data_IF_769457189052
#
_entry.id   IF_769457189052
#
_cell.length_a   1.000
_cell.length_b   1.000
_cell.length_c   1.000
_cell.angle_alpha   90.00
_cell.angle_beta   90.00
_cell.angle_gamma   90.00
#
_symmetry.space_group_name_H-M   'P 1'
#
loop_
_entity.id
_entity.type
_entity.pdbx_description
1 polymer ?
#
# COMPACT_ATOMS: atom_id res chain seq x y z
N UNK A 1 -13.75 2.26 -0.36
CA UNK A 1 -12.76 2.14 -1.22
C UNK A 1 -11.44 3.56 -0.72
N UNK A 2 -11.94 4.37 0.09
CA UNK A 2 -11.38 5.42 0.75
C UNK A 2 -10.62 5.11 2.18
N UNK A 3 -11.45 4.02 3.36
CA UNK A 3 -10.78 3.50 4.02
C UNK A 3 -9.70 2.29 3.62
N UNK A 4 -10.07 1.71 2.67
CA UNK A 4 -9.39 0.58 2.53
C UNK A 4 -7.79 0.92 1.73
N UNK A 5 -7.75 2.18 0.53
CA UNK A 5 -6.64 2.29 0.51
C UNK A 5 -5.77 3.37 1.31
N UNK A 6 -6.37 3.89 2.66
CA UNK A 6 -6.23 4.21 3.59
C UNK A 6 -5.02 3.30 4.20
N UNK A 7 -5.56 2.28 4.81
CA UNK A 7 -5.64 0.84 5.42
C UNK A 7 -4.03 0.37 4.25
N UNK A 8 -4.21 0.29 3.16
CA UNK A 8 -3.18 -0.35 2.45
C UNK A 8 -1.87 1.03 2.20
N UNK A 9 -1.69 2.30 2.89
CA UNK A 9 -1.19 3.36 2.53
C UNK A 9 -0.15 3.73 3.76
N UNK A 10 -0.83 3.07 4.81
CA UNK A 10 -0.40 2.75 6.31
C UNK A 10 0.45 1.53 6.44
N UNK A 11 0.02 0.18 6.24
CA UNK A 11 0.51 -0.54 5.63
C UNK A 11 2.00 -0.33 5.06
N UNK A 12 1.99 -0.08 3.82
CA UNK A 12 3.26 0.13 3.05
C UNK A 12 4.24 1.29 3.46
N UNK A 13 3.58 2.27 4.54
CA UNK A 13 4.29 2.90 5.24
C UNK A 13 5.37 2.33 6.49
N UNK A 14 4.75 1.33 7.15
CA UNK A 14 5.09 0.78 8.34
C UNK A 14 6.05 -0.56 7.56
N UNK A 15 5.85 -0.93 6.39
CA UNK A 15 6.40 -1.74 5.69
C UNK A 15 7.80 -1.13 5.44
N UNK A 16 7.89 -0.04 4.82
CA UNK A 16 9.11 0.82 3.92
C UNK A 16 9.95 0.77 5.07
N UNK A 17 9.36 1.13 6.23
CA UNK A 17 9.87 2.14 7.69
C UNK A 17 10.52 1.36 8.42
N UNK A 18 9.66 0.75 8.57
CA UNK A 18 10.10 -0.23 10.36
C UNK A 18 11.03 -1.40 9.81
N UNK A 19 10.90 -1.98 8.52
CA UNK A 19 11.88 -2.97 7.87
C UNK A 19 13.48 -2.48 7.73
N UNK A 20 13.63 -1.18 6.79
CA UNK A 20 14.50 -0.33 6.90
C UNK A 20 15.27 -0.27 8.55
N UNK A 21 14.38 0.45 9.61
CA UNK A 21 15.22 0.52 10.38
C UNK A 21 15.68 -0.92 11.00
N UNK A 22 14.97 -1.74 11.01
CA UNK A 22 15.20 -3.50 11.20
C UNK A 22 16.68 -3.40 10.35
N UNK A 23 16.59 -3.19 9.48
CA UNK A 23 18.10 -3.27 8.35
C UNK A 23 18.97 -3.02 8.83
N UNK A 24 19.03 -2.21 9.52
CA UNK A 24 20.75 -1.16 10.29
C UNK A 24 20.94 -2.26 11.33
N UNK A 25 20.23 -2.94 11.61
CA UNK A 25 20.53 -4.06 12.61
C UNK A 25 20.99 -5.51 12.01
N UNK A 26 20.81 -5.97 10.80
CA UNK A 26 21.35 -6.91 10.40
C UNK A 26 22.48 -6.90 9.83
N UNK A 27 23.44 -7.67 10.19
CA UNK A 27 24.65 -8.40 10.34
C UNK A 27 24.98 -8.67 8.63
N UNK A 28 23.81 -9.99 8.46
CA UNK A 28 24.05 -10.79 7.29
C UNK A 28 23.71 -9.87 5.93
N UNK A 29 24.75 -10.38 5.09
CA UNK A 29 24.78 -9.48 4.06
C UNK A 29 23.80 -9.56 3.01
N UNK A 30 23.14 -11.22 2.34
CA UNK A 30 22.24 -11.32 1.67
C UNK A 30 20.81 -10.84 2.47
N UNK A 31 20.08 -11.30 3.36
CA UNK A 31 19.44 -10.70 4.70
C UNK A 31 19.45 -9.49 4.73
N UNK A 32 20.55 -8.57 4.83
CA UNK A 32 20.37 -6.72 4.78
C UNK A 32 20.09 -6.37 3.09
N UNK A 33 20.48 -7.26 1.75
CA UNK A 33 20.15 -6.66 0.54
C UNK A 33 18.64 -7.26 0.49
N UNK A 34 18.04 -8.47 1.10
CA UNK A 34 16.54 -8.63 0.75
C UNK A 34 15.92 -7.50 1.53
N UNK A 35 16.09 -7.56 2.72
CA UNK A 35 15.59 -6.24 3.96
C UNK A 35 15.47 -4.83 2.82
N UNK A 36 16.64 -4.50 2.42
CA UNK A 36 16.66 -3.16 1.47
C UNK A 36 15.32 -3.10 0.35
N UNK A 37 15.68 -4.49 0.07
CA UNK A 37 15.09 -4.52 -1.70
C UNK A 37 13.40 -4.38 -1.05
N UNK A 38 12.84 -5.33 -0.11
CA UNK A 38 11.46 -5.27 0.72
C UNK A 38 10.96 -3.75 0.74
N UNK A 39 12.00 -2.56 1.37
CA UNK A 39 11.67 -1.73 1.92
C UNK A 39 11.13 -0.78 1.06
N UNK A 40 12.32 -0.89 -0.36
CA UNK A 40 12.46 -0.66 -1.73
C UNK A 40 10.95 -0.54 -2.64
N UNK A 41 10.84 -1.46 -2.63
CA UNK A 41 9.58 -2.24 -3.17
C UNK A 41 8.08 -2.08 -2.63
N UNK A 42 8.11 -1.66 -1.23
CA UNK A 42 6.96 -1.54 -0.50
C UNK A 42 6.97 0.21 -0.49
N UNK A 43 7.71 1.12 -0.48
CA UNK A 43 8.37 2.48 -0.72
C UNK A 43 7.49 2.76 -2.06
N UNK A 44 7.76 2.04 -2.94
CA UNK A 44 7.79 2.02 -4.73
C UNK A 44 6.14 2.08 -4.63
N UNK A 45 5.34 0.97 -4.57
CA UNK A 45 3.84 0.60 -4.66
C UNK A 45 3.31 1.81 -3.90
N UNK A 46 3.99 2.40 -2.08
CA UNK A 46 2.98 3.43 -2.08
C UNK A 46 3.30 4.68 -2.00
N UNK A 47 3.86 4.93 -3.02
CA UNK A 47 4.39 6.24 -3.50
C UNK A 47 3.23 6.16 -4.98
N UNK A 48 3.05 5.13 -5.52
CA UNK A 48 2.35 5.02 -7.07
C UNK A 48 0.62 5.62 -6.73
N UNK A 49 0.12 5.14 -5.28
CA UNK A 49 -1.25 5.48 -5.04
C UNK A 49 -0.96 7.08 -4.74
N UNK A 50 -0.31 8.20 -4.37
CA UNK A 50 -0.06 8.98 -4.50
C UNK A 50 0.50 10.46 -4.97
N UNK A 51 1.47 9.87 -5.76
CA UNK A 51 2.19 10.69 -6.89
C UNK A 51 1.28 10.89 -8.05
N UNK A 52 1.46 12.58 -8.08
CA UNK A 52 0.88 13.42 -9.21
C UNK A 52 1.92 13.63 -9.86
N UNK A 53 3.35 13.56 -9.55
CA UNK A 53 4.21 13.73 -10.40
C UNK A 53 4.76 12.67 -11.14
N UNK A 54 4.53 12.05 -12.71
CA UNK A 54 4.89 11.46 -13.77
C UNK A 54 6.39 11.54 -13.33
N UNK A 55 7.50 10.99 -13.04
CA UNK A 55 8.78 10.77 -13.82
C UNK A 55 8.93 9.71 -14.87
N UNK A 56 8.33 10.44 -16.05
CA UNK A 56 8.30 10.18 -17.49
C UNK A 56 8.23 8.59 -17.83
N UNK A 57 7.72 7.66 -17.20
CA UNK A 57 7.73 6.47 -16.90
C UNK A 57 7.06 5.12 -16.68
N UNK A 58 6.00 5.89 -15.63
CA UNK A 58 5.47 5.28 -15.11
C UNK A 58 3.41 5.75 -16.01
N UNK A 59 2.79 5.28 -16.50
CA UNK A 59 1.56 5.80 -17.20
C UNK A 59 0.80 6.39 -16.16
N UNK A 60 0.44 7.62 -17.23
CA UNK A 60 -0.25 8.83 -17.22
C UNK A 60 -1.92 7.92 -16.21
N UNK A 61 -2.08 6.89 -15.71
CA UNK A 61 -3.23 6.38 -15.17
C UNK A 61 -2.70 6.19 -13.22
N UNK A 62 -1.91 7.04 -13.02
CA UNK A 62 -1.26 6.51 -11.54
C UNK A 62 -1.59 8.04 -10.82
N UNK A 63 -2.87 7.80 -10.04
CA UNK A 63 -3.43 8.70 -9.09
C UNK A 63 -4.59 7.84 -8.32
N UNK A 64 -4.20 7.01 -7.99
CA UNK A 64 -5.57 5.78 -7.20
C UNK A 64 -6.46 6.84 -6.28
N UNK A 65 -5.84 8.03 -5.72
CA UNK A 65 -5.76 8.26 -4.63
C UNK A 65 -7.08 9.32 -5.17
N UNK A 66 -6.65 9.59 -5.51
CA UNK A 66 -6.90 11.42 -6.10
C UNK A 66 -8.62 10.69 -7.20
N UNK A 67 -8.24 9.95 -7.68
CA UNK A 67 -9.41 9.10 -8.52
C UNK A 67 -10.75 8.93 -7.38
N UNK A 68 -10.60 8.00 -6.64
CA UNK A 68 -11.44 7.42 -5.73
C UNK A 68 -11.83 8.89 -5.20
N UNK A 69 -11.08 9.99 -4.49
CA UNK A 69 -11.29 11.10 -4.02
C UNK A 69 -12.71 12.10 -4.84
N UNK A 70 -12.28 12.30 -6.36
CA UNK A 70 -12.75 12.49 -7.33
C UNK A 70 -14.17 11.63 -7.56
N UNK A 71 -14.27 10.71 -7.41
CA UNK A 71 -15.38 9.74 -7.67
C UNK A 71 -16.18 9.80 -6.32
N UNK A 72 -15.60 9.78 -5.22
CA UNK A 72 -16.41 10.27 -4.23
C UNK A 72 -17.01 11.46 -4.17
N UNK A 73 -16.72 12.23 -4.36
CA UNK A 73 -17.31 14.08 -4.30
C UNK A 73 -18.56 13.91 -5.15
N UNK A 74 -17.84 13.46 -6.91
CA UNK A 74 -18.75 13.43 -7.93
C UNK A 74 -20.41 13.00 -7.72
N UNK A 75 -20.10 11.63 -7.19
CA UNK A 75 -21.19 10.74 -6.35
C UNK A 75 -21.85 12.17 -5.10
N UNK A 76 -21.19 12.11 -4.07
CA UNK A 76 -21.99 13.18 -2.98
C UNK A 76 -22.67 13.81 -3.57
N UNK A 77 -22.39 15.09 -4.40
CA UNK A 77 -22.97 16.19 -5.17
C UNK A 77 -24.09 15.72 -6.27
N UNK A 78 -24.54 14.66 -6.65
CA UNK A 78 -25.50 14.42 -7.71
C UNK A 78 -26.90 14.08 -6.69
N UNK A 79 -27.75 14.95 -7.19
CA UNK A 79 -28.92 14.82 -6.45
C UNK A 79 -29.48 13.29 -7.50
N UNK A 80 -29.44 12.26 -7.31
CA UNK A 80 -30.05 11.01 -8.22
C UNK A 80 -29.18 10.18 -8.75
N UNK A 81 -29.75 9.02 -8.84
CA UNK A 81 -29.15 7.89 -8.87
C UNK A 81 -28.08 7.82 -9.67
N UNK A 82 -26.55 7.20 -9.74
CA UNK A 82 -25.59 7.44 -10.30
C UNK A 82 -25.71 7.04 -11.91
N UNK A 83 -24.97 7.78 -12.65
CA UNK A 83 -25.24 7.72 -14.09
C UNK A 83 -24.45 6.46 -14.39
N UNK A 84 -24.71 6.14 -15.41
CA UNK A 84 -24.00 5.11 -16.07
C UNK A 84 -21.97 4.83 -16.24
N UNK A 85 -21.69 6.13 -16.81
CA UNK A 85 -19.88 6.64 -16.58
C UNK A 85 -19.96 6.52 -14.99
N UNK A 86 -20.40 6.87 -14.12
CA UNK A 86 -19.99 7.44 -12.32
C UNK A 86 -20.10 5.40 -12.26
N UNK A 87 -21.09 4.56 -12.66
CA UNK A 87 -20.82 3.47 -12.51
C UNK A 87 -19.42 2.39 -13.05
N UNK A 88 -19.00 3.08 -14.40
CA UNK A 88 -18.39 2.08 -14.83
C UNK A 88 -17.03 2.61 -14.23
N UNK A 89 -16.73 4.04 -13.93
CA UNK A 89 -15.64 4.56 -13.38
C UNK A 89 -15.55 3.81 -11.73
N UNK A 90 -16.59 3.99 -10.71
CA UNK A 90 -16.70 2.57 -9.99
C UNK A 90 -15.97 1.49 -10.08
N UNK A 91 -16.13 1.15 -11.18
CA UNK A 91 -15.91 -0.73 -11.62
C UNK A 91 -14.44 -0.60 -11.54
N UNK A 92 -13.87 0.37 -12.66
CA UNK A 92 -12.30 0.62 -12.39
C UNK A 92 -11.78 0.97 -11.71
N UNK A 93 -12.07 1.91 -10.71
CA UNK A 93 -11.47 2.16 -9.58
C UNK A 93 -11.14 0.83 -8.54
N UNK A 94 -12.30 -0.16 -8.84
CA UNK A 94 -12.74 -0.75 -7.37
C UNK A 94 -11.02 -2.44 -8.01
N UNK A 95 -11.20 -2.44 -9.39
CA UNK A 95 -10.64 -3.02 -9.88
C UNK A 95 -8.91 -2.77 -9.65
N UNK A 96 -8.45 -1.87 -9.16
CA UNK A 96 -7.35 -1.16 -9.66
C UNK A 96 -7.19 -0.92 -7.82
N UNK A 97 -7.94 -0.83 -7.02
CA UNK A 97 -7.62 -0.90 -5.58
C UNK A 97 -7.74 -2.28 -5.45
N UNK A 98 -7.97 -3.71 -5.90
CA UNK A 98 -7.87 -4.82 -6.06
C UNK A 98 -6.03 -5.52 -6.40
N UNK A 99 -6.29 -4.62 -7.28
CA UNK A 99 -5.03 -5.02 -7.55
C UNK A 99 -3.50 -4.46 -6.23
N UNK A 100 -3.91 -3.45 -5.74
CA UNK A 100 -3.19 -3.01 -4.92
C UNK A 100 -3.62 -3.59 -3.55
N UNK A 101 -4.28 -4.25 -3.66
CA UNK A 101 -4.65 -5.31 -2.54
C UNK A 101 -3.90 -6.63 -2.48
N UNK A 102 -4.15 -7.27 -3.68
CA UNK A 102 -3.24 -8.27 -4.11
C UNK A 102 -2.03 -8.15 -4.04
N UNK A 103 -0.98 -6.71 -4.28
CA UNK A 103 0.37 -6.88 -4.07
C UNK A 103 0.61 -6.36 -2.77
N UNK A 104 -0.14 -5.91 -2.01
CA UNK A 104 0.05 -5.89 -0.74
C UNK A 104 0.01 -6.80 0.16
N UNK A 105 -0.95 -7.93 -0.17
CA UNK A 105 -1.41 -9.01 0.59
C UNK A 105 0.05 -9.72 0.34
N UNK A 106 0.58 -10.09 -1.12
CA UNK A 106 2.06 -10.39 -1.28
C UNK A 106 3.02 -9.71 -0.63
N UNK A 107 3.07 -8.98 0.06
CA UNK A 107 4.42 -7.86 0.91
C UNK A 107 3.77 -8.39 2.44
N UNK A 108 2.62 -8.78 2.91
CA UNK A 108 2.12 -9.48 4.19
C UNK A 108 2.78 -10.99 3.92
N UNK A 109 3.34 -11.64 3.51
CA UNK A 109 3.39 -12.99 3.02
C UNK A 109 4.48 -13.20 2.89
N UNK A 110 5.67 -12.14 2.31
CA UNK A 110 6.77 -12.10 2.29
C UNK A 110 7.23 -11.50 3.75
N UNK A 111 6.46 -10.81 4.33
CA UNK A 111 6.82 -10.34 5.98
C UNK A 111 6.80 -10.96 6.57
N UNK A 112 6.32 -12.42 6.79
CA UNK A 112 6.21 -13.58 7.61
C UNK A 112 7.72 -14.31 7.62
N UNK A 113 8.01 -14.49 6.55
CA UNK A 113 9.67 -14.94 6.65
C UNK A 113 10.68 -13.80 6.90
N UNK A 114 10.71 -12.64 6.88
CA UNK A 114 11.60 -11.82 7.31
C UNK A 114 11.40 -11.38 8.53
N UNK A 115 10.07 -11.29 8.95
CA UNK A 115 9.81 -11.98 10.57
C UNK A 115 10.69 -12.91 11.46
N UNK A 116 10.38 -13.93 10.42
CA UNK A 116 11.20 -15.36 11.50
C UNK A 116 12.56 -15.03 11.30
N UNK A 117 13.24 -14.42 10.06
CA UNK A 117 14.43 -14.39 10.31
C UNK A 117 14.89 -13.37 11.57
N UNK A 118 14.08 -12.39 11.66
CA UNK A 118 14.43 -11.00 12.63
C UNK A 118 14.15 -11.91 14.07
N UNK A 119 12.87 -12.28 13.83
CA UNK A 119 13.15 -13.41 15.29
C UNK A 119 14.90 -14.57 15.71
N UNK A 120 14.96 -15.23 14.86
CA UNK A 120 16.26 -16.06 14.28
C UNK A 120 16.91 -15.09 14.98
N UNK A 121 17.24 -13.88 14.79
CA UNK A 121 18.34 -13.27 14.98
C UNK A 121 18.16 -12.25 15.97
N UNK A 122 16.98 -12.74 16.84
CA UNK A 122 16.86 -12.19 18.18
C UNK A 122 16.15 -10.09 18.14
N UNK A 123 15.93 -10.05 16.77
CA UNK A 123 15.56 -8.66 16.52
C UNK A 123 13.70 -8.75 16.72
N UNK A 124 13.28 -7.86 16.77
CA UNK A 124 12.36 -7.71 17.18
C UNK A 124 11.16 -7.74 16.13
N UNK A 125 10.36 -8.00 15.75
CA UNK A 125 9.57 -8.38 14.32
C UNK A 125 8.72 -6.99 14.20
N UNK A 126 8.28 -6.73 12.65
CA UNK A 126 7.22 -5.78 12.23
C UNK A 126 6.35 -6.02 12.16
N UNK A 127 5.39 -5.26 13.25
CA UNK A 127 3.80 -5.55 13.33
C UNK A 127 2.87 -4.53 12.28
N UNK A 128 2.39 -4.81 11.47
CA UNK A 128 1.66 -4.48 11.25
C UNK A 128 0.30 -4.49 11.47
N UNK A 129 -0.91 -3.09 11.51
CA UNK A 129 -2.50 -3.10 12.31
C UNK A 129 -3.46 -4.07 11.22
N UNK A 130 -4.50 -4.97 12.13
CA UNK A 130 -5.35 -5.14 11.18
C UNK A 130 -6.03 -4.10 10.36
N UNK A 131 -7.25 -4.30 9.71
CA UNK A 131 -8.23 -3.15 9.30
C UNK A 131 -8.83 -2.79 10.61
N UNK A 132 -9.30 -3.58 11.40
CA UNK A 132 -10.70 -2.98 12.56
C UNK A 132 -9.94 -2.25 13.36
N UNK A 133 -8.17 -2.50 14.00
CA UNK A 133 -7.60 -1.99 14.88
C UNK A 133 -7.00 -0.17 14.17
N UNK A 134 -7.02 -0.65 12.50
CA UNK A 134 -6.87 0.77 12.17
C UNK A 134 -8.09 1.86 12.14
N UNK A 135 -9.07 0.97 11.77
CA UNK A 135 -10.53 2.08 11.83
C UNK A 135 -10.72 2.47 13.24
N UNK A 136 -10.10 2.17 14.20
CA UNK A 136 -10.28 2.70 15.52
C UNK A 136 -9.09 4.05 16.14
N UNK A 137 -8.28 4.03 15.26
CA UNK A 137 -7.70 5.21 15.46
C UNK A 137 -8.19 6.34 15.03
#
# INVERSE_FOLDING_TARGET
MTEQLAYIYEGLTTLSTEVDQRNSEVKNKKWNATLTAFAKETEKLKASLVSLEGDFYIDESANLREDISTLALNISSFPGKPSESQLAKTEELNQRLQEVQRQFDGFKSQLESINKYLQQSQLAPVQLSTFEEFKKK
#
